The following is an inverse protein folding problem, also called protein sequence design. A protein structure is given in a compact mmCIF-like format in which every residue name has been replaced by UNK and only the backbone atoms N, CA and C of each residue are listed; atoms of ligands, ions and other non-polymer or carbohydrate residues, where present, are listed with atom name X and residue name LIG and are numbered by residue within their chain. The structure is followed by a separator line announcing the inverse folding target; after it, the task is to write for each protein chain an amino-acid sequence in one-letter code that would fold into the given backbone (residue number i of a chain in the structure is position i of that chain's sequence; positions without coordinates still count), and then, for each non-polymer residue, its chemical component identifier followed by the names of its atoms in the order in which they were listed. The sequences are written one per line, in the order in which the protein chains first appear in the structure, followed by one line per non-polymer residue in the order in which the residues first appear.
data_IF_869066455787
#
_entry.id   IF_869066455787
#
_cell.length_a   1.000
_cell.length_b   1.000
_cell.length_c   1.000
_cell.angle_alpha   90.00
_cell.angle_beta   90.00
_cell.angle_gamma   90.00
#
_symmetry.space_group_name_H-M   'P 1'
#
loop_
_entity.id
_entity.type
_entity.pdbx_description
1 polymer ?
#
# COMPACT_ATOMS: atom_id res chain seq x y z
N UNK A 1 4.27 -16.54 -8.51
CA UNK A 1 5.53 -15.18 -9.04
C UNK A 1 6.44 -16.12 -9.76
N UNK A 2 7.25 -15.67 -11.03
CA UNK A 2 8.21 -16.14 -11.57
C UNK A 2 9.33 -15.46 -11.06
N UNK A 3 10.48 -16.17 -11.53
CA UNK A 3 11.67 -14.91 -11.97
C UNK A 3 11.86 -13.68 -13.04
N UNK A 4 12.14 -13.07 -12.55
CA UNK A 4 12.18 -11.46 -13.48
C UNK A 4 12.81 -11.59 -14.88
N UNK A 5 12.15 -10.83 -15.31
CA UNK A 5 12.46 -11.30 -16.75
C UNK A 5 13.60 -11.26 -17.55
N UNK A 6 14.97 -10.53 -16.64
CA UNK A 6 16.12 -10.07 -16.74
C UNK A 6 16.89 -11.54 -16.32
N UNK A 7 16.30 -12.52 -15.74
CA UNK A 7 16.91 -13.52 -14.75
C UNK A 7 18.08 -13.00 -13.63
N UNK A 8 18.07 -11.64 -13.10
CA UNK A 8 18.97 -10.81 -12.39
C UNK A 8 18.35 -10.67 -11.44
N UNK A 9 19.02 -10.61 -9.94
CA UNK A 9 18.32 -9.73 -8.54
C UNK A 9 18.28 -8.76 -8.97
N UNK A 10 17.17 -7.68 -8.74
CA UNK A 10 16.63 -6.39 -8.78
C UNK A 10 16.88 -5.62 -7.80
N UNK A 11 17.70 -4.52 -7.41
CA UNK A 11 17.98 -4.35 -5.72
C UNK A 11 17.71 -2.55 -5.80
N UNK A 12 16.61 -1.46 -6.68
CA UNK A 12 16.12 -0.36 -6.76
C UNK A 12 14.92 -0.15 -5.87
N UNK A 13 15.23 1.39 -6.13
CA UNK A 13 13.74 2.14 -6.12
C UNK A 13 13.04 2.54 -7.42
N UNK A 14 11.77 2.03 -7.22
CA UNK A 14 11.05 2.10 -8.47
C UNK A 14 9.87 2.81 -8.23
N UNK A 15 8.93 3.40 -9.16
CA UNK A 15 7.34 3.93 -9.23
C UNK A 15 6.47 3.08 -9.19
N UNK A 16 5.47 3.22 -8.16
CA UNK A 16 4.26 2.64 -7.87
C UNK A 16 3.14 3.50 -8.03
N UNK A 17 2.38 3.11 -8.83
CA UNK A 17 0.70 4.02 -9.04
C UNK A 17 -0.37 3.38 -8.25
N UNK A 18 -1.12 4.06 -7.21
CA UNK A 18 -2.12 3.26 -6.76
C UNK A 18 -3.50 3.59 -7.87
N UNK A 19 -3.74 2.45 -7.89
CA UNK A 19 -4.77 1.52 -8.75
C UNK A 19 -5.80 1.80 -7.95
N UNK A 20 -5.93 1.65 -6.92
CA UNK A 20 -6.98 1.25 -5.42
C UNK A 20 -6.64 1.63 -4.22
N UNK A 21 -7.37 2.58 -4.06
CA UNK A 21 -7.35 2.83 -2.06
C UNK A 21 -8.20 2.42 -1.41
N UNK A 22 -9.16 1.94 -1.53
CA UNK A 22 -10.43 0.92 -0.70
C UNK A 22 -9.77 -0.09 -0.52
N UNK A 23 -8.88 -0.05 0.15
CA UNK A 23 -8.23 -1.62 1.29
C UNK A 23 -7.52 -0.91 2.57
N UNK A 24 -7.81 -1.73 3.34
CA UNK A 24 -6.79 -1.38 4.79
C UNK A 24 -5.34 -0.77 4.33
N UNK A 25 -4.53 -1.41 3.57
CA UNK A 25 -3.06 -0.48 3.57
C UNK A 25 -3.54 0.35 2.45
N UNK A 26 -3.93 0.96 1.79
CA UNK A 26 -4.38 2.18 0.51
C UNK A 26 -5.25 3.05 0.75
N UNK A 27 -5.81 3.37 1.98
CA UNK A 27 -7.04 4.11 2.05
C UNK A 27 -6.79 5.25 2.73
N UNK A 28 -5.53 5.72 3.33
CA UNK A 28 -4.98 7.28 3.05
C UNK A 28 -4.28 7.60 2.46
N UNK A 29 -4.10 7.10 0.84
CA UNK A 29 -3.93 7.01 0.04
C UNK A 29 -4.97 7.67 -1.33
N UNK A 30 -4.16 8.69 -2.58
CA UNK A 30 -5.16 8.75 -3.48
C UNK A 30 -5.08 7.82 -4.82
N UNK A 31 -6.28 7.88 -5.34
CA UNK A 31 -5.98 6.78 -6.82
C UNK A 31 -5.28 7.66 -7.53
N UNK A 32 -3.79 6.95 -8.22
CA UNK A 32 -3.09 7.72 -9.30
C UNK A 32 -2.41 8.78 -8.77
N UNK A 33 -1.86 8.34 -7.11
CA UNK A 33 -0.48 8.60 -6.93
C UNK A 33 -0.05 7.82 -6.95
N UNK A 34 1.16 8.55 -7.43
CA UNK A 34 2.69 7.99 -7.58
C UNK A 34 3.78 8.15 -6.25
N UNK A 35 4.15 6.15 -5.87
CA UNK A 35 5.02 6.61 -4.59
C UNK A 35 6.37 6.12 -5.08
N UNK A 36 7.41 6.52 -4.56
CA UNK A 36 8.49 5.89 -4.81
C UNK A 36 8.98 4.53 -3.39
N UNK A 37 9.00 3.54 -4.10
CA UNK A 37 9.43 2.51 -3.08
C UNK A 37 10.10 0.93 -3.42
N UNK A 38 11.40 0.80 -2.75
CA UNK A 38 12.41 -0.17 -3.02
C UNK A 38 11.80 -1.10 -3.37
N UNK A 39 11.98 -2.31 -4.19
CA UNK A 39 12.31 -3.62 -4.50
C UNK A 39 13.85 -3.91 -3.68
N UNK A 40 13.11 -5.67 -3.70
CA UNK A 40 14.79 -6.37 -3.65
C UNK A 40 14.33 -7.86 -3.80
N UNK A 41 14.45 -7.99 -4.92
CA UNK A 41 14.09 -9.63 -5.32
C UNK A 41 14.37 -10.29 -6.52
N UNK A 42 14.78 -11.44 -6.72
CA UNK A 42 15.36 -12.14 -7.70
C UNK A 42 13.82 -12.84 -8.65
N UNK A 43 12.55 -13.08 -7.86
CA UNK A 43 11.27 -13.49 -8.34
C UNK A 43 10.34 -12.72 -8.16
N UNK A 44 9.92 -11.22 -8.88
CA UNK A 44 8.75 -10.49 -8.52
C UNK A 44 8.26 -10.45 -9.52
N UNK A 45 8.45 -11.05 -10.69
CA UNK A 45 7.49 -10.97 -11.65
C UNK A 45 6.21 -12.06 -11.97
N UNK A 46 5.13 -11.08 -11.60
CA UNK A 46 3.65 -11.36 -11.30
C UNK A 46 3.58 -11.76 -12.65
N UNK A 47 3.05 -13.08 -12.38
CA UNK A 47 2.34 -13.95 -13.69
C UNK A 47 1.20 -14.83 -12.89
N UNK A 48 0.39 -14.65 -13.98
CA UNK A 48 -1.36 -15.58 -14.12
C UNK A 48 -1.39 -15.77 -15.16
N UNK A 49 -2.85 -16.44 -15.73
CA UNK A 49 -3.39 -16.75 -16.95
C UNK A 49 -4.48 -15.78 -17.22
N UNK A 50 -5.00 -15.19 -18.48
CA UNK A 50 -5.50 -14.54 -19.10
C UNK A 50 -6.93 -14.18 -18.16
N UNK A 51 -7.81 -15.29 -17.95
CA UNK A 51 -8.95 -15.32 -17.10
C UNK A 51 -9.07 -14.83 -15.82
N UNK A 52 -7.54 -15.39 -15.30
CA UNK A 52 -7.12 -14.62 -13.57
C UNK A 52 -7.23 -13.41 -13.82
N UNK A 53 -6.12 -12.68 -14.52
CA UNK A 53 -5.66 -11.26 -15.16
C UNK A 53 -7.17 -10.20 -14.75
N UNK A 54 -7.97 -10.88 -16.43
CA UNK A 54 -9.35 -9.89 -16.72
C UNK A 54 -10.08 -10.46 -15.41
N UNK A 55 -10.35 -11.07 -14.35
CA UNK A 55 -10.85 -11.32 -13.39
C UNK A 55 -10.60 -10.03 -12.42
N UNK A 56 -9.09 -10.27 -12.07
CA UNK A 56 -8.34 -9.05 -11.47
C UNK A 56 -9.09 -7.52 -12.10
N UNK A 57 -8.69 -7.24 -12.76
CA UNK A 57 -8.96 -6.14 -13.71
C UNK A 57 -10.66 -5.84 -13.46
N UNK A 58 -11.52 -6.98 -13.65
CA UNK A 58 -13.21 -6.43 -13.50
C UNK A 58 -13.61 -6.49 -12.03
N UNK A 59 -12.71 -6.56 -10.96
CA UNK A 59 -13.16 -6.68 -9.24
C UNK A 59 -11.97 -5.60 -8.94
N UNK A 60 -11.41 -5.21 -10.16
CA UNK A 60 -11.11 -3.93 -9.37
C UNK A 60 -9.82 -4.34 -8.15
N UNK A 61 -9.39 -5.38 -8.14
CA UNK A 61 -8.52 -6.15 -7.00
C UNK A 61 -6.66 -5.98 -7.65
N UNK A 62 -6.42 -5.19 -8.37
CA UNK A 62 -5.23 -4.36 -8.66
C UNK A 62 -5.03 -3.30 -7.93
N UNK A 63 -3.68 -3.67 -6.99
CA UNK A 63 -3.88 -2.06 -5.87
C UNK A 63 -2.93 -1.27 -6.78
N UNK A 64 -1.75 -1.70 -7.01
CA UNK A 64 -0.42 -1.21 -7.49
C UNK A 64 -0.20 -1.74 -8.76
N UNK A 65 0.36 -0.68 -9.65
CA UNK A 65 1.49 -0.96 -11.03
C UNK A 65 2.59 -0.31 -10.58
N UNK A 66 3.43 -0.94 -11.25
CA UNK A 66 4.67 -0.36 -11.78
C UNK A 66 4.45 0.82 -13.11
N UNK A 67 5.31 2.24 -12.60
CA UNK A 67 5.02 3.21 -13.53
C UNK A 67 6.06 3.68 -13.73
N UNK A 68 6.08 4.84 -14.58
CA UNK A 68 7.50 6.34 -14.73
C UNK A 68 7.04 6.73 -13.10
N UNK A 69 7.87 7.80 -13.06
CA UNK A 69 7.73 8.78 -12.42
C UNK A 69 6.82 9.74 -12.37
N UNK A 70 6.18 10.11 -13.69
CA UNK A 70 4.68 11.05 -14.20
C UNK A 70 3.77 10.02 -14.14
N UNK A 71 3.79 8.59 -13.61
CA UNK A 71 2.16 7.65 -13.46
C UNK A 71 2.27 7.30 -14.51
N UNK A 72 2.75 7.23 -16.11
CA UNK A 72 2.16 6.26 -16.71
C UNK A 72 3.01 5.14 -17.01
N UNK A 73 2.09 4.36 -17.81
CA UNK A 73 2.13 2.70 -17.94
C UNK A 73 3.64 2.89 -19.05
N UNK A 74 4.64 2.46 -18.80
CA UNK A 74 5.76 2.12 -19.71
C UNK A 74 6.43 0.58 -19.30
N UNK A 75 7.03 0.26 -20.72
CA UNK A 75 7.64 -0.98 -20.30
C UNK A 75 8.95 -1.07 -19.53
N UNK A 76 9.40 -0.04 -19.85
CA UNK A 76 10.75 0.17 -19.36
C UNK A 76 10.98 0.30 -17.72
N UNK A 77 9.47 0.17 -16.90
CA UNK A 77 9.32 1.02 -15.94
C UNK A 77 9.08 -0.23 -14.93
N UNK A 78 8.76 -1.12 -15.75
CA UNK A 78 8.35 -2.63 -15.25
C UNK A 78 9.25 -3.61 -15.27
N UNK A 79 10.18 -3.16 -14.59
CA UNK A 79 11.84 -4.10 -13.95
C UNK A 79 11.85 -5.45 -14.31
N UNK A 80 10.71 -6.19 -13.55
CA UNK A 80 10.45 -7.56 -13.52
C UNK A 80 10.09 -8.08 -14.56
N UNK A 81 8.96 -7.30 -15.23
CA UNK A 81 8.50 -7.65 -16.66
C UNK A 81 6.61 -8.42 -16.14
N UNK A 82 6.38 -8.00 -15.21
CA UNK A 82 5.11 -8.20 -14.64
C UNK A 82 3.81 -8.49 -15.83
N UNK A 83 3.08 -9.31 -15.73
CA UNK A 83 1.92 -8.88 -16.45
C UNK A 83 1.04 -7.79 -15.90
N UNK A 84 0.71 -7.20 -16.87
CA UNK A 84 -0.04 -5.49 -16.88
C UNK A 84 1.07 -4.43 -16.13
N UNK A 85 2.28 -5.00 -15.82
CA UNK A 85 2.62 -3.87 -14.27
C UNK A 85 2.39 -3.89 -13.12
N UNK A 86 1.73 -5.40 -12.70
CA UNK A 86 1.41 -5.47 -11.32
C UNK A 86 2.06 -5.52 -10.41
N UNK A 87 2.29 -4.91 -9.30
CA UNK A 87 3.03 -4.99 -8.39
C UNK A 87 2.46 -5.23 -7.04
N UNK A 88 1.40 -4.92 -6.97
CA UNK A 88 0.45 -5.89 -6.20
C UNK A 88 -0.96 -6.03 -6.31
N UNK A 89 -1.51 -6.66 -5.62
CA UNK A 89 -2.88 -7.57 -5.67
C UNK A 89 -3.78 -7.14 -4.54
N UNK A 90 -5.59 -7.46 -4.47
CA UNK A 90 -5.85 -7.67 -3.39
C UNK A 90 -6.83 -8.84 -3.18
N UNK A 91 -7.85 -9.74 -2.38
CA UNK A 91 -8.49 -10.69 -2.44
C UNK A 91 -9.72 -9.81 -2.63
N UNK A 92 -10.93 -10.51 -3.02
CA UNK A 92 -12.33 -9.98 -3.28
C UNK A 92 -12.91 -9.33 -2.14
N UNK A 93 -12.66 -9.90 -0.91
CA UNK A 93 -12.95 -9.01 0.68
C UNK A 93 -12.02 -7.73 0.59
N UNK A 94 -10.93 -7.67 -0.29
CA UNK A 94 -10.18 -6.55 -0.15
C UNK A 94 -9.51 -6.22 1.26
N UNK A 95 -9.72 -6.94 1.93
CA UNK A 95 -8.83 -7.14 3.66
C UNK A 95 -7.02 -7.62 3.24
N UNK A 96 -7.03 -8.62 2.38
CA UNK A 96 -5.90 -8.97 2.55
C UNK A 96 -4.91 -8.30 0.75
N UNK A 97 -3.96 -8.01 1.37
CA UNK A 97 -2.67 -7.48 -0.02
C UNK A 97 -1.85 -8.35 -0.37
N UNK A 98 -1.44 -8.42 -1.89
CA UNK A 98 -0.40 -9.08 -1.84
C UNK A 98 0.53 -8.18 -2.44
N UNK A 99 2.10 -7.84 -2.05
CA UNK A 99 2.57 -6.42 -2.45
C UNK A 99 3.80 -7.61 -2.71
N UNK A 100 4.92 -6.95 -3.86
CA UNK A 100 6.28 -7.17 -4.22
C UNK A 100 7.49 -6.19 -3.29
N UNK A 101 7.18 -4.94 -4.14
CA UNK A 101 7.72 -3.98 -3.23
C UNK A 101 7.59 -4.21 -1.78
N UNK A 102 8.62 -3.00 -1.20
CA UNK A 102 8.67 -3.09 0.00
C UNK A 102 8.66 -1.98 0.74
N UNK A 103 6.83 -1.18 1.17
CA UNK A 103 6.85 -0.07 1.90
C UNK A 103 7.63 -0.01 3.02
N UNK A 104 7.68 -1.03 3.88
CA UNK A 104 8.21 -0.91 5.09
C UNK A 104 9.41 -0.38 5.46
N UNK A 105 10.23 -0.45 4.07
CA UNK A 105 11.63 0.20 3.89
C UNK A 105 11.81 1.84 3.45
N UNK A 106 10.57 2.14 2.98
CA UNK A 106 10.61 3.25 2.42
C UNK A 106 9.36 4.20 3.34
N UNK A 107 9.84 4.76 4.56
CA UNK A 107 9.47 5.25 5.97
C UNK A 107 10.01 6.48 6.19
N UNK A 108 11.10 6.63 6.39
CA UNK A 108 12.34 7.47 6.23
C UNK A 108 13.05 7.93 5.11
N UNK A 109 13.05 9.59 4.74
CA UNK A 109 13.76 10.20 4.17
C UNK A 109 15.26 9.69 4.04
N UNK A 110 16.01 9.32 5.11
CA UNK A 110 17.45 8.94 5.15
C UNK A 110 17.73 7.63 4.70
N UNK A 111 16.64 6.82 4.33
CA UNK A 111 16.52 5.62 3.66
C UNK A 111 16.18 5.45 2.59
N UNK A 112 15.75 7.02 1.65
CA UNK A 112 15.76 6.95 0.33
C UNK A 112 14.54 7.17 -0.09
N UNK A 113 12.96 6.84 0.66
CA UNK A 113 12.28 7.31 0.63
C UNK A 113 11.52 7.23 1.55
N UNK A 114 10.06 8.46 2.04
CA UNK A 114 9.07 8.28 2.85
C UNK A 114 7.75 7.89 2.68
N UNK A 115 7.60 7.44 1.14
CA UNK A 115 6.47 7.29 0.81
C UNK A 115 6.03 6.03 1.10
N UNK A 116 6.49 5.07 1.48
CA UNK A 116 5.92 4.15 2.17
C UNK A 116 5.40 4.16 3.47
N UNK A 117 5.36 5.19 4.13
CA UNK A 117 4.68 5.14 5.57
C UNK A 117 3.05 5.35 5.47
N UNK A 118 2.48 6.11 4.21
CA UNK A 118 1.20 6.17 3.61
C UNK A 118 0.54 4.63 3.97
N UNK A 119 1.23 3.46 3.42
CA UNK A 119 0.96 2.32 3.74
C UNK A 119 0.40 1.75 4.80
N UNK A 120 2.06 2.32 5.84
CA UNK A 120 1.54 1.47 7.17
C UNK A 120 0.36 2.63 8.19
N UNK A 121 0.46 3.71 7.31
CA UNK A 121 -0.16 4.60 8.54
C UNK A 121 -1.74 4.28 8.01
N UNK A 122 -1.85 3.97 6.95
CA UNK A 122 -3.13 3.66 6.43
C UNK A 122 -3.57 2.32 7.00
N UNK A 123 -3.15 1.08 7.68
CA UNK A 123 -3.68 0.24 9.22
C UNK A 123 -3.72 0.83 10.05
N UNK A 124 -2.99 1.88 10.47
CA UNK A 124 -2.83 2.07 11.89
C UNK A 124 -4.44 3.39 11.72
N UNK A 125 -4.82 3.97 11.12
CA UNK A 125 -5.53 4.87 10.88
C UNK A 125 -6.98 4.25 10.85
N UNK A 126 -7.35 2.96 10.26
CA UNK A 126 -8.21 2.19 10.30
C UNK A 126 -8.71 1.40 11.70
N UNK A 127 -7.03 1.25 12.87
CA UNK A 127 -7.23 0.50 14.24
C UNK A 127 -7.75 1.67 14.78
N UNK A 128 -7.53 2.77 14.63
CA UNK A 128 -7.85 3.74 15.37
C UNK A 128 -9.32 4.37 15.40
N UNK A 129 -10.01 4.29 13.99
CA UNK A 129 -11.46 4.48 14.09
C UNK A 129 -12.28 3.06 15.11
N UNK A 130 -11.70 2.07 14.78
CA UNK A 130 -12.16 0.67 15.59
C UNK A 130 -12.51 0.93 17.15
N UNK A 131 -11.66 1.47 17.83
CA UNK A 131 -11.53 1.92 18.89
C UNK A 131 -12.38 3.27 19.71
N UNK A 132 -13.08 3.71 18.70
CA UNK A 132 -14.01 4.75 18.80
C UNK A 132 -15.46 4.64 18.80
N UNK A 133 -15.78 3.73 17.89
CA UNK A 133 -17.40 2.93 17.41
C UNK A 133 -17.26 1.88 18.41
N UNK A 134 -16.54 1.18 19.77
CA UNK A 134 -16.91 0.86 20.59
C UNK A 134 -16.90 0.67 21.98
N UNK A 135 -16.87 2.33 21.81
CA UNK A 135 -16.12 3.13 23.33
C UNK A 135 -17.29 4.28 23.16
N UNK A 136 -18.70 4.54 23.47
CA UNK A 136 -19.28 5.60 23.96
C UNK A 136 -18.95 5.70 25.76
N UNK A 137 -17.69 6.04 26.21
CA UNK A 137 -17.65 6.48 27.43
C UNK A 137 -17.68 7.56 27.26
N UNK A 138 -18.76 8.70 27.45
CA UNK A 138 -19.35 9.76 28.02
C UNK A 138 -18.32 10.73 28.50
N UNK A 139 -17.03 10.60 28.22
CA UNK A 139 -16.87 12.23 28.58
C UNK A 139 -17.70 13.47 28.50
N UNK A 140 -18.68 13.71 29.48
CA UNK A 140 -19.26 14.61 29.92
C UNK A 140 -18.22 15.58 30.85
N UNK A 141 -17.73 16.64 29.98
CA UNK A 141 -17.13 17.74 30.48
C UNK A 141 -17.32 18.41 32.06
N UNK A 142 -17.53 17.99 33.04
CA UNK A 142 -17.93 18.19 34.24
C UNK A 142 -16.86 17.44 35.29
N UNK A 143 -15.93 18.19 35.11
CA UNK A 143 -14.98 17.48 36.42
C UNK A 143 -13.30 18.50 35.85
N UNK A 144 -13.83 19.37 35.89
CA UNK A 144 -12.89 20.37 36.43
C UNK A 144 -13.23 21.74 37.49
N UNK A 145 -13.74 21.06 38.31
CA UNK A 145 -14.17 22.11 39.46
C UNK A 145 -14.68 21.11 40.75
N UNK A 146 -14.19 20.29 41.56
CA UNK A 146 -14.28 19.71 42.66
C UNK A 146 -12.56 20.24 43.66
N UNK A 147 -12.53 21.49 44.21
CA UNK A 147 -11.14 21.61 45.02
C UNK A 147 -11.69 20.55 46.36
N UNK A 148 -10.39 19.53 46.86
CA UNK A 148 -9.96 18.61 47.75
C UNK A 148 -8.89 19.38 48.12
N UNK A 149 -9.35 20.23 49.81
CA UNK A 149 -8.12 20.32 50.64
C UNK A 149 -8.77 20.53 51.72
N UNK A 150 -8.93 19.62 52.84
CA UNK A 150 -9.48 19.89 53.83
C UNK A 150 -8.50 20.41 55.22
N UNK A 151 -8.71 21.50 55.74
CA UNK A 151 -8.88 21.58 56.94
C UNK A 151 -9.35 22.97 57.09
#
# INVERSE_FOLDING_TARGET
MRRNQTLKFICEHVHLRVEANDTPFTHDTTVGQVLRIPIAHGEGNYYADGDTIRSLQEHDQIVFRYTSPDGSLDDASNVNGSVDAIAGICNRDRNVVGLKPHPERACEDAVGSRDGRVVLQSVLSLLRVFRWTHCELRVTDDVFNRRCSGR
#
